data_IF_110692638287
#
_entry.id   IF_110692638287
#
_cell.length_a   1.000
_cell.length_b   1.000
_cell.length_c   1.000
_cell.angle_alpha   90.00
_cell.angle_beta   90.00
_cell.angle_gamma   90.00
#
_symmetry.space_group_name_H-M   'P 1'
#
loop_
_entity.id
_entity.type
_entity.pdbx_description
1 polymer ?
#
# COMPACT_ATOMS: atom_id res chain seq x y z
N UNK A 1 -4.05 9.39 -15.84
CA UNK A 1 -4.92 7.74 -16.54
C UNK A 1 -3.51 6.62 -16.21
N UNK A 2 -3.67 5.78 -16.36
CA UNK A 2 -3.06 4.67 -15.93
C UNK A 2 -1.21 4.50 -16.39
N UNK A 3 -1.49 4.47 -17.58
CA UNK A 3 0.05 4.25 -18.40
C UNK A 3 0.31 5.35 -19.18
N UNK A 4 1.56 5.69 -19.52
CA UNK A 4 2.10 6.35 -20.19
C UNK A 4 2.89 5.73 -21.65
N UNK A 5 3.12 6.46 -22.54
CA UNK A 5 4.52 6.01 -23.17
C UNK A 5 5.20 7.12 -22.88
N UNK A 6 6.37 6.37 -22.68
CA UNK A 6 7.67 7.43 -21.76
C UNK A 6 6.79 8.20 -20.90
N UNK A 7 6.84 9.62 -20.79
CA UNK A 7 6.02 10.64 -19.83
C UNK A 7 5.22 11.15 -20.45
N UNK A 8 4.48 10.54 -21.37
CA UNK A 8 3.63 11.04 -21.98
C UNK A 8 1.60 9.98 -21.89
N UNK A 9 0.81 10.81 -21.38
CA UNK A 9 -0.32 9.78 -20.92
C UNK A 9 -0.92 9.05 -22.39
N UNK A 10 -0.78 7.70 -22.07
CA UNK A 10 -1.49 6.68 -22.69
C UNK A 10 -3.26 6.91 -23.22
N UNK A 11 -3.49 7.59 -23.79
CA UNK A 11 -5.24 7.95 -23.72
C UNK A 11 -5.77 6.33 -23.83
N UNK A 12 -5.41 5.32 -24.78
CA UNK A 12 -5.94 3.97 -25.25
C UNK A 12 -6.44 3.56 -23.57
N UNK A 13 -5.85 3.69 -22.31
CA UNK A 13 -5.69 2.73 -21.60
C UNK A 13 -6.94 3.60 -20.65
N UNK A 14 -7.79 4.74 -20.53
CA UNK A 14 -8.30 5.42 -19.39
C UNK A 14 -7.80 5.53 -18.55
N UNK A 15 -8.74 5.44 -17.36
CA UNK A 15 -8.69 6.06 -16.09
C UNK A 15 -9.00 4.75 -15.23
N UNK A 16 -8.07 4.86 -13.90
CA UNK A 16 -8.09 3.04 -13.25
C UNK A 16 -8.78 3.66 -11.56
N UNK A 17 -9.41 3.07 -11.00
CA UNK A 17 -10.04 3.27 -9.96
C UNK A 17 -8.86 3.06 -8.89
N UNK A 18 -7.83 2.33 -8.67
CA UNK A 18 -6.94 1.99 -7.70
C UNK A 18 -6.02 2.77 -7.21
N UNK A 19 -5.75 3.29 -9.21
CA UNK A 19 -4.61 4.41 -9.32
C UNK A 19 -5.43 5.66 -8.62
N UNK A 20 -6.60 6.24 -8.70
CA UNK A 20 -7.24 7.06 -8.26
C UNK A 20 -7.15 7.05 -6.51
N UNK A 21 -7.33 5.98 -5.76
CA UNK A 21 -7.55 6.00 -4.46
C UNK A 21 -5.86 5.83 -4.09
N UNK A 22 -4.75 5.34 -4.93
CA UNK A 22 -3.67 5.46 -4.61
C UNK A 22 -3.19 7.16 -4.70
N UNK A 23 -3.79 8.00 -5.71
CA UNK A 23 -3.55 9.51 -5.59
C UNK A 23 -4.27 10.17 -4.77
N UNK A 24 -5.44 9.74 -4.07
CA UNK A 24 -5.67 10.69 -2.98
C UNK A 24 -5.74 10.06 -1.80
N UNK A 25 -4.63 8.97 -1.48
CA UNK A 25 -4.02 8.87 -0.80
C UNK A 25 -2.83 9.93 -0.76
N UNK A 26 -1.91 10.10 -1.30
CA UNK A 26 -0.78 10.69 -1.93
C UNK A 26 -1.29 11.97 -1.41
N UNK A 27 -1.89 12.70 -2.19
CA UNK A 27 -2.56 14.22 -1.93
C UNK A 27 -2.93 14.02 -0.61
N UNK A 28 -3.70 13.16 0.42
CA UNK A 28 -4.11 13.71 1.63
C UNK A 28 -2.82 13.64 2.86
N UNK A 29 -1.88 12.60 2.44
CA UNK A 29 -0.79 12.63 3.33
C UNK A 29 0.28 13.53 2.75
N UNK A 30 0.36 14.26 1.15
CA UNK A 30 1.15 14.96 1.19
C UNK A 30 0.82 16.63 1.75
N UNK A 31 -0.50 16.83 1.96
CA UNK A 31 -1.03 17.82 2.79
C UNK A 31 -0.74 17.83 3.93
N UNK A 32 -0.25 16.69 4.99
CA UNK A 32 -0.29 16.47 6.19
C UNK A 32 1.24 17.19 6.51
N UNK A 33 2.25 16.18 5.94
CA UNK A 33 3.27 16.16 6.02
C UNK A 33 4.34 16.96 5.21
N UNK A 34 3.85 17.85 4.02
CA UNK A 34 4.72 18.05 2.95
C UNK A 34 4.34 19.75 3.80
N UNK A 35 5.27 20.88 4.20
CA UNK A 35 5.23 22.24 3.85
C UNK A 35 5.36 23.16 3.12
N UNK A 36 3.98 22.59 2.06
CA UNK A 36 3.67 23.44 0.73
C UNK A 36 2.41 23.68 0.73
N UNK A 37 2.26 24.18 -0.13
CA UNK A 37 0.79 24.75 -0.76
C UNK A 37 -0.26 23.65 -0.70
N UNK A 38 -1.22 23.98 0.54
CA UNK A 38 -2.29 23.01 1.23
C UNK A 38 -3.36 23.27 0.38
N UNK A 39 -3.79 24.13 -0.63
CA UNK A 39 -5.05 24.29 -1.45
C UNK A 39 -4.46 23.67 -2.86
N UNK A 40 -3.16 23.54 -2.94
CA UNK A 40 -3.26 22.25 -4.18
C UNK A 40 -3.70 21.17 -3.92
N UNK A 41 -2.84 20.85 -2.99
CA UNK A 41 -3.70 19.04 -2.20
C UNK A 41 -4.56 18.79 -1.79
N UNK A 42 -5.50 20.14 -1.52
CA UNK A 42 -6.81 20.45 -1.55
C UNK A 42 -7.93 20.26 -2.70
N UNK A 43 -6.97 20.67 -3.68
CA UNK A 43 -7.58 20.53 -5.07
C UNK A 43 -7.46 19.28 -5.78
N UNK A 44 -6.43 18.32 -5.58
CA UNK A 44 -5.74 17.51 -5.88
C UNK A 44 -6.90 16.20 -5.07
N UNK A 45 -6.99 16.13 -3.93
CA UNK A 45 -7.78 15.41 -3.26
C UNK A 45 -9.39 15.45 -3.69
N UNK A 46 -9.87 16.96 -4.13
CA UNK A 46 -11.19 17.29 -4.86
C UNK A 46 -11.42 16.29 -6.24
N UNK A 47 -10.31 16.26 -6.38
CA UNK A 47 -10.27 15.25 -8.42
C UNK A 47 -10.49 14.67 -7.93
N UNK A 48 -9.52 13.54 -7.37
CA UNK A 48 -9.40 12.59 -6.92
C UNK A 48 -10.82 11.62 -6.61
N UNK A 49 -11.30 12.02 -5.46
CA UNK A 49 -12.68 12.24 -4.72
C UNK A 49 -13.98 12.13 -5.72
N UNK A 50 -13.74 13.41 -6.67
CA UNK A 50 -14.83 13.22 -7.46
C UNK A 50 -14.99 12.08 -8.54
N UNK A 51 -13.73 11.42 -8.87
CA UNK A 51 -13.34 10.59 -9.64
C UNK A 51 -13.57 9.01 -9.09
N UNK A 52 -13.64 8.46 -7.63
CA UNK A 52 -14.08 7.71 -6.85
C UNK A 52 -15.61 7.76 -6.36
N UNK A 53 -16.05 8.84 -6.42
CA UNK A 53 -17.46 9.17 -6.70
C UNK A 53 -18.31 8.75 -7.42
N UNK A 54 -17.98 8.79 -8.58
CA UNK A 54 -18.26 8.24 -10.32
C UNK A 54 -17.87 7.36 -10.28
N UNK A 55 -16.71 6.61 -9.66
CA UNK A 55 -16.34 5.17 -9.90
C UNK A 55 -17.77 4.12 -9.12
N UNK A 56 -17.86 4.90 -8.31
CA UNK A 56 -18.94 3.64 -7.27
C UNK A 56 -19.98 3.56 -7.48
N UNK A 57 -21.01 2.33 -7.80
CA UNK A 57 -21.73 1.98 -8.05
C UNK A 57 -23.21 2.06 -7.34
N UNK A 58 -23.83 2.87 -6.59
CA UNK A 58 -24.25 3.03 -5.02
C UNK A 58 -25.55 1.61 -5.60
N UNK A 59 -25.55 1.40 -6.49
CA UNK A 59 -27.17 -0.22 -6.76
C UNK A 59 -26.27 -0.98 -6.13
N UNK A 60 -25.09 -1.54 -6.81
CA UNK A 60 -24.43 -2.84 -6.59
C UNK A 60 -23.51 -2.70 -5.38
N UNK A 61 -23.24 -1.44 -4.81
CA UNK A 61 -22.32 -1.50 -3.45
C UNK A 61 -20.84 -1.39 -4.00
N UNK A 62 -20.79 -1.76 -5.08
CA UNK A 62 -19.32 -1.97 -5.65
C UNK A 62 -18.43 -0.55 -6.33
N UNK A 63 -17.18 -0.59 -6.39
CA UNK A 63 -16.28 0.23 -7.35
C UNK A 63 -16.53 -0.59 -8.95
N UNK A 64 -16.28 0.02 -9.83
CA UNK A 64 -16.14 0.01 -10.84
C UNK A 64 -14.47 -0.27 -11.07
N UNK A 65 -13.70 -0.80 -12.24
CA UNK A 65 -12.32 -0.82 -12.29
C UNK A 65 -12.12 0.34 -13.11
N UNK A 66 -12.06 0.53 -14.17
CA UNK A 66 -11.82 1.21 -15.76
C UNK A 66 -12.57 1.83 -16.36
N UNK A 67 -12.88 3.69 -16.23
CA UNK A 67 -12.96 4.15 -16.77
C UNK A 67 -12.73 4.71 -18.19
N UNK A 68 -13.04 4.76 -19.49
CA UNK A 68 -12.37 5.00 -20.72
C UNK A 68 -12.36 6.28 -20.98
N UNK A 69 -11.63 6.70 -21.84
CA UNK A 69 -10.85 8.20 -22.10
C UNK A 69 -12.22 9.09 -22.67
N UNK A 70 -12.97 8.15 -23.13
CA UNK A 70 -14.62 8.72 -23.02
C UNK A 70 -15.09 8.89 -22.04
N UNK A 71 -14.89 8.73 -20.68
CA UNK A 71 -15.44 8.57 -19.73
C UNK A 71 -16.56 7.72 -19.61
N UNK A 72 -16.84 6.64 -20.10
CA UNK A 72 -17.56 5.69 -19.71
C UNK A 72 -17.15 4.22 -18.94
N UNK A 73 -18.20 3.90 -18.57
CA UNK A 73 -17.90 2.87 -17.59
C UNK A 73 -18.45 1.81 -18.26
N UNK A 74 -17.62 0.69 -18.95
CA UNK A 74 -17.81 -0.59 -19.69
C UNK A 74 -18.25 -1.87 -18.68
N UNK A 75 -18.10 -1.85 -17.68
CA UNK A 75 -18.51 -2.45 -16.58
C UNK A 75 -19.63 -1.66 -15.44
N UNK A 76 -20.13 -2.79 -15.16
CA UNK A 76 -21.18 -2.54 -13.84
C UNK A 76 -20.51 -2.79 -11.99
N UNK A 77 -19.62 -3.93 -12.20
CA UNK A 77 -19.08 -3.99 -10.81
C UNK A 77 -17.65 -4.56 -11.17
N UNK A 78 -16.26 -3.92 -10.47
CA UNK A 78 -14.79 -3.82 -10.64
C UNK A 78 -14.38 -5.31 -10.28
N UNK A 79 -13.30 -5.60 -9.82
CA UNK A 79 -12.76 -6.57 -8.77
C UNK A 79 -12.74 -6.69 -7.79
N UNK A 80 -12.42 -7.46 -6.65
CA UNK A 80 -12.57 -7.70 -5.07
C UNK A 80 -11.15 -6.74 -5.18
N UNK A 81 -10.19 -6.81 -5.84
CA UNK A 81 -9.01 -6.25 -5.50
C UNK A 81 -9.31 -4.62 -5.94
N UNK A 82 -9.57 -3.99 -6.73
CA UNK A 82 -10.22 -2.63 -7.21
C UNK A 82 -10.55 -2.23 -6.22
N UNK A 83 -11.73 -2.38 -5.53
CA UNK A 83 -12.87 -2.21 -4.45
C UNK A 83 -11.89 -2.03 -3.24
N UNK A 84 -11.15 -3.03 -2.93
CA UNK A 84 -9.79 -2.91 -1.31
C UNK A 84 -9.02 -2.28 -1.83
N UNK A 85 -8.63 -2.41 -2.99
CA UNK A 85 -7.47 -0.66 -3.27
C UNK A 85 -8.18 0.36 -3.10
N UNK A 86 -9.56 0.75 -3.53
CA UNK A 86 -10.36 2.22 -3.31
C UNK A 86 -10.54 2.36 -1.45
N UNK A 87 -11.11 1.30 -0.99
CA UNK A 87 -11.12 0.99 0.71
C UNK A 87 -9.74 1.42 1.45
N UNK A 88 -8.65 1.24 0.69
CA UNK A 88 -7.21 1.78 1.26
C UNK A 88 -7.17 2.85 1.05
N UNK A 89 -7.36 3.39 -0.04
CA UNK A 89 -7.17 5.02 -0.62
C UNK A 89 -8.07 6.24 0.56
N UNK A 90 -9.67 5.59 0.59
CA UNK A 90 -10.66 6.19 0.98
C UNK A 90 -10.49 6.31 2.85
N UNK A 91 -10.01 5.08 3.61
CA UNK A 91 -9.41 4.35 4.53
C UNK A 91 -8.38 6.06 5.04
N UNK A 92 -7.28 6.14 4.38
CA UNK A 92 -6.13 7.21 4.80
C UNK A 92 -6.39 8.14 4.46
N UNK A 93 -7.12 8.91 3.50
CA UNK A 93 -8.44 9.73 2.95
C UNK A 93 -8.72 10.38 4.65
N UNK A 94 -9.99 9.90 5.15
CA UNK A 94 -10.41 9.71 5.95
C UNK A 94 -9.27 10.05 7.34
N UNK A 95 -8.42 9.40 7.80
CA UNK A 95 -6.93 9.68 8.14
C UNK A 95 -6.38 11.01 8.40
N UNK A 96 -6.02 11.39 7.20
CA UNK A 96 -5.44 12.45 7.06
C UNK A 96 -6.05 14.00 6.55
N UNK A 97 -7.26 13.75 5.98
CA UNK A 97 -7.85 15.08 5.46
C UNK A 97 -8.12 15.99 6.52
N UNK A 98 -8.27 17.29 6.64
CA UNK A 98 -8.27 18.38 7.86
C UNK A 98 -9.77 18.17 7.00
N UNK A 99 -9.98 18.88 5.60
CA UNK A 99 -11.26 19.81 5.23
C UNK A 99 -12.28 18.87 4.86
N UNK A 100 -13.13 19.20 6.07
CA UNK A 100 -14.43 18.62 6.64
C UNK A 100 -15.31 18.14 5.93
N UNK A 101 -15.64 19.01 4.03
CA UNK A 101 -16.32 18.33 3.20
C UNK A 101 -15.50 17.45 2.41
N UNK A 102 -14.29 17.12 2.60
CA UNK A 102 -13.38 15.77 1.86
C UNK A 102 -13.31 14.74 2.88
N UNK A 103 -13.17 14.69 3.75
CA UNK A 103 -12.85 14.06 5.38
C UNK A 103 -14.53 13.31 4.73
N UNK A 104 -15.42 13.91 5.34
CA UNK A 104 -16.73 13.32 4.90
C UNK A 104 -17.60 12.57 3.88
N UNK A 105 -17.04 13.23 2.92
CA UNK A 105 -17.41 12.20 1.48
C UNK A 105 -16.62 11.08 1.61
N UNK A 106 -15.38 11.10 1.94
CA UNK A 106 -14.23 9.78 2.17
C UNK A 106 -15.17 9.22 3.04
N UNK A 107 -15.55 9.48 4.13
CA UNK A 107 -16.34 8.49 4.95
C UNK A 107 -17.69 7.87 4.84
N UNK A 108 -18.42 8.64 3.88
CA UNK A 108 -19.49 7.90 3.27
C UNK A 108 -19.71 7.26 2.29
N UNK A 109 -18.57 7.51 1.10
CA UNK A 109 -17.96 6.50 0.39
C UNK A 109 -17.49 5.16 1.00
N UNK A 110 -16.44 5.55 1.48
CA UNK A 110 -16.01 4.29 2.72
C UNK A 110 -16.77 3.22 3.24
N UNK A 111 -17.52 3.93 4.07
CA UNK A 111 -19.02 2.96 4.47
C UNK A 111 -19.92 2.69 4.07
N UNK A 112 -20.16 2.61 2.47
CA UNK A 112 -21.07 2.05 1.44
C UNK A 112 -20.39 0.45 0.88
N UNK A 113 -19.02 1.53 0.52
CA UNK A 113 -18.39 0.41 0.09
C UNK A 113 -17.73 -0.93 1.08
N UNK A 114 -17.78 -0.74 2.77
CA UNK A 114 -17.70 -1.62 3.35
C UNK A 114 -18.22 -2.85 3.74
N UNK A 115 -19.48 -2.72 3.21
CA UNK A 115 -20.69 -3.38 3.11
C UNK A 115 -20.35 -5.15 2.32
N UNK A 116 -19.36 -4.69 0.85
CA UNK A 116 -19.21 -5.63 -0.30
C UNK A 116 -18.37 -6.36 0.68
N UNK A 117 -16.88 -5.92 1.66
CA UNK A 117 -15.88 -6.90 1.58
C UNK A 117 -16.06 -8.10 2.46
N UNK A 118 -17.17 -8.04 3.59
CA UNK A 118 -17.70 -9.33 4.07
C UNK A 118 -17.84 -10.55 3.15
N UNK A 119 -18.15 -10.26 1.69
CA UNK A 119 -18.05 -11.20 1.24
C UNK A 119 -16.94 -11.37 0.23
N UNK A 120 -15.74 -10.86 0.16
CA UNK A 120 -14.37 -11.23 -0.79
C UNK A 120 -13.66 -12.27 -0.38
N UNK A 121 -12.90 -12.96 -1.17
CA UNK A 121 -11.79 -14.23 -1.07
C UNK A 121 -11.03 -14.06 -1.43
N UNK A 122 -10.70 -12.82 -2.31
CA UNK A 122 -9.18 -12.62 -2.58
C UNK A 122 -8.56 -11.91 -1.40
N UNK A 123 -7.35 -12.73 -0.89
CA UNK A 123 -6.53 -12.53 0.06
C UNK A 123 -6.01 -11.03 -0.38
N UNK A 124 -5.72 -10.81 -1.25
CA UNK A 124 -5.01 -9.31 -1.49
C UNK A 124 -5.88 -7.82 -1.03
N UNK A 125 -7.53 -8.00 -2.18
CA UNK A 125 -8.28 -7.53 -1.55
C UNK A 125 -8.57 -6.96 0.00
N UNK A 126 -8.59 -8.28 0.31
CA UNK A 126 -9.26 -8.72 1.96
C UNK A 126 -7.84 -7.50 2.72
N UNK A 127 -6.43 -7.62 1.93
CA UNK A 127 -5.26 -7.63 3.01
C UNK A 127 -5.96 -5.71 2.57
N UNK A 128 -5.65 -5.18 1.66
CA UNK A 128 -5.74 -3.93 1.04
C UNK A 128 -7.00 -3.28 1.96
N UNK A 129 -8.60 -4.09 1.89
CA UNK A 129 -9.45 -3.50 2.67
C UNK A 129 -9.19 -3.21 4.23
N UNK A 130 -8.43 -4.23 4.71
CA UNK A 130 -7.87 -4.25 6.42
C UNK A 130 -6.92 -2.73 6.90
N UNK A 131 -5.94 -2.79 6.05
CA UNK A 131 -5.24 -1.55 5.94
C UNK A 131 -6.09 -0.38 6.12
N UNK A 132 -7.08 -0.03 4.66
CA UNK A 132 -7.86 1.06 4.80
C UNK A 132 -8.46 0.96 6.03
N UNK A 133 -9.16 -0.02 6.43
CA UNK A 133 -9.67 -0.12 7.96
C UNK A 133 -8.96 -0.02 9.04
N UNK A 134 -7.71 -0.07 9.22
CA UNK A 134 -6.75 0.44 10.08
C UNK A 134 -6.90 1.66 10.19
N UNK A 135 -6.74 2.01 8.97
CA UNK A 135 -6.79 3.92 8.85
C UNK A 135 -7.65 4.83 9.34
N UNK A 136 -8.60 4.05 9.02
CA UNK A 136 -10.19 4.77 9.26
C UNK A 136 -10.49 4.53 11.10
N UNK A 137 -10.21 3.69 11.70
CA UNK A 137 -10.36 3.39 12.63
C UNK A 137 -9.27 4.06 13.88
N UNK A 138 -8.04 4.74 13.62
CA UNK A 138 -7.15 5.30 14.00
C UNK A 138 -7.63 7.04 14.57
N UNK A 139 -9.00 7.17 13.64
CA UNK A 139 -9.64 8.47 13.22
C UNK A 139 -10.96 7.95 14.40
N UNK A 140 -11.73 6.77 14.27
CA UNK A 140 -13.29 6.68 14.49
C UNK A 140 -12.69 5.24 15.24
N UNK A 141 -11.85 5.21 16.26
CA UNK A 141 -11.80 3.89 16.81
C UNK A 141 -12.78 3.24 17.63
N UNK A 142 -14.12 4.13 18.08
CA UNK A 142 -15.28 3.54 18.40
C UNK A 142 -16.34 2.93 17.61
N UNK A 143 -15.86 3.04 15.94
CA UNK A 143 -16.62 2.92 14.95
C UNK A 143 -17.22 1.14 15.39
N UNK A 144 -17.89 0.46 16.02
CA UNK A 144 -18.55 -0.59 16.18
C UNK A 144 -18.52 -1.65 15.20
N UNK A 145 -19.25 -1.25 13.92
CA UNK A 145 -19.37 -1.74 12.56
C UNK A 145 -18.10 -2.20 12.00
N UNK A 146 -17.60 -0.83 11.44
CA UNK A 146 -16.49 -1.19 10.77
C UNK A 146 -15.08 -1.74 11.59
N UNK A 147 -15.09 -2.07 13.08
CA UNK A 147 -14.84 -3.03 13.87
C UNK A 147 -14.98 -4.62 13.78
N UNK A 148 -16.06 -4.71 13.91
CA UNK A 148 -17.55 -6.37 13.37
C UNK A 148 -16.77 -6.43 12.29
N UNK A 149 -16.36 -5.29 11.03
CA UNK A 149 -16.12 -6.34 9.69
C UNK A 149 -14.61 -6.58 9.63
N UNK A 150 -14.08 -5.70 10.47
CA UNK A 150 -12.46 -6.16 10.73
C UNK A 150 -12.26 -7.31 11.28
N UNK A 151 -12.92 -8.02 11.65
CA UNK A 151 -12.78 -9.33 12.87
C UNK A 151 -12.98 -10.64 11.88
N UNK A 152 -14.38 -10.01 11.23
CA UNK A 152 -14.77 -10.91 10.12
C UNK A 152 -14.12 -11.23 9.25
N UNK A 153 -13.50 -9.90 8.52
CA UNK A 153 -12.24 -9.95 7.10
C UNK A 153 -11.05 -10.62 7.84
N UNK A 154 -10.18 -10.13 9.03
CA UNK A 154 -9.34 -10.77 9.73
C UNK A 154 -9.33 -11.94 9.37
N UNK A 155 -10.03 -12.54 10.40
CA UNK A 155 -9.76 -13.95 10.34
C UNK A 155 -10.27 -14.91 9.27
N UNK A 156 -10.54 -14.30 8.56
CA UNK A 156 -10.63 -15.22 6.91
C UNK A 156 -9.33 -15.26 6.37
N UNK A 157 -8.77 -14.18 6.16
CA UNK A 157 -7.43 -13.88 5.65
C UNK A 157 -6.47 -14.74 6.71
N UNK A 158 -6.30 -14.28 8.19
CA UNK A 158 -5.66 -15.91 8.99
C UNK A 158 -5.94 -17.04 8.79
N UNK A 159 -7.35 -17.50 8.72
CA UNK A 159 -7.67 -19.06 8.49
C UNK A 159 -7.13 -19.20 7.00
N UNK A 160 -7.09 -18.26 5.68
CA UNK A 160 -6.37 -18.75 4.50
C UNK A 160 -4.91 -19.28 4.77
N UNK A 161 -4.34 -18.37 5.03
CA UNK A 161 -2.71 -18.25 6.18
C UNK A 161 -2.61 -20.12 6.36
N UNK A 162 -3.34 -19.98 7.68
CA UNK A 162 -3.17 -21.26 8.60
C UNK A 162 -3.39 -22.60 7.31
N UNK A 163 -4.46 -22.43 6.29
CA UNK A 163 -5.21 -23.25 6.02
C UNK A 163 -4.00 -24.07 4.86
N UNK A 164 -3.08 -23.08 4.26
CA UNK A 164 -2.12 -23.22 3.38
C UNK A 164 -1.19 -23.46 3.50
N UNK A 165 -0.75 -22.28 4.56
CA UNK A 165 0.92 -22.17 5.09
C UNK A 165 1.75 -23.23 5.39
N UNK A 166 3.04 -23.58 5.04
CA UNK A 166 3.72 -24.64 5.74
C UNK A 166 5.26 -23.88 6.02
N UNK A 167 5.76 -25.08 6.50
CA UNK A 167 7.25 -24.67 7.13
C UNK A 167 8.30 -24.31 6.11
N UNK A 168 8.28 -24.53 5.04
CA UNK A 168 9.31 -24.33 4.03
C UNK A 168 8.27 -23.28 3.03
N UNK A 169 6.79 -23.45 3.22
CA UNK A 169 6.34 -22.07 2.59
C UNK A 169 5.27 -21.30 2.93
N UNK A 170 5.46 -20.53 4.12
CA UNK A 170 4.72 -19.99 5.00
C UNK A 170 4.05 -18.49 4.50
N UNK A 171 3.16 -18.97 3.65
CA UNK A 171 2.39 -18.34 2.87
C UNK A 171 0.69 -18.84 2.12
N UNK A 172 -0.23 -17.65 1.67
CA UNK A 172 -1.15 -17.78 2.21
C UNK A 172 -1.82 -18.75 0.52
N UNK A 173 -0.81 -18.23 -0.45
CA UNK A 173 -1.38 -19.27 -1.89
C UNK A 173 0.40 -19.65 -2.05
N UNK A 174 -0.22 -20.64 -3.62
CA UNK A 174 0.76 -21.33 -3.89
C UNK A 174 1.66 -20.92 -4.97
N UNK A 175 1.22 -19.62 -4.97
CA UNK A 175 1.85 -18.81 -5.94
C UNK A 175 2.34 -17.03 -4.70
N UNK A 176 3.68 -16.47 -5.18
CA UNK A 176 3.60 -15.52 -4.91
C UNK A 176 3.51 -14.18 -6.27
N UNK A 177 2.62 -13.65 -6.39
CA UNK A 177 2.09 -12.72 -7.41
C UNK A 177 2.74 -11.21 -7.25
N UNK A 178 1.48 -10.11 -7.11
CA UNK A 178 1.69 -8.91 -7.08
C UNK A 178 1.57 -8.82 -4.94
N UNK A 179 1.96 -7.65 -5.11
CA UNK A 179 1.51 -6.50 -3.93
C UNK A 179 1.56 -7.58 -2.36
N UNK A 180 2.90 -8.30 -2.52
CA UNK A 180 2.69 -9.59 -1.63
C UNK A 180 2.99 -8.96 -0.24
N UNK A 181 3.93 -8.02 0.32
CA UNK A 181 3.66 -7.17 1.07
C UNK A 181 3.06 -6.59 1.49
N UNK A 182 1.24 -6.42 1.49
CA UNK A 182 0.20 -6.35 1.60
C UNK A 182 -0.45 -7.20 2.65
N UNK A 183 -0.11 -8.70 2.01
CA UNK A 183 -0.64 -9.68 2.97
C UNK A 183 -0.29 -9.67 4.75
N UNK A 184 1.06 -9.55 4.78
CA UNK A 184 1.56 -9.71 5.84
C UNK A 184 1.29 -8.62 7.03
N UNK A 185 1.22 -7.36 6.02
CA UNK A 185 1.04 -5.72 6.31
C UNK A 185 -0.51 -6.06 7.31
N UNK A 186 -1.54 -6.50 6.26
CA UNK A 186 -2.94 -6.46 7.05
C UNK A 186 -2.83 -7.28 8.26
N UNK A 187 -2.46 -8.62 8.16
CA UNK A 187 -2.28 -9.42 9.49
C UNK A 187 -1.81 -8.64 11.10
N UNK A 188 -0.64 -8.02 10.30
CA UNK A 188 0.19 -6.46 11.37
C UNK A 188 -0.74 -6.30 12.13
N UNK A 189 -1.81 -5.29 11.42
CA UNK A 189 -2.01 -4.25 11.60
C UNK A 189 -3.81 -4.35 12.27
N UNK A 190 -4.12 -5.89 11.89
CA UNK A 190 -5.29 -6.27 12.10
C UNK A 190 -5.19 -6.85 13.90
N UNK A 191 -3.84 -7.95 14.00
CA UNK A 191 -3.41 -8.38 15.35
C UNK A 191 -2.95 -7.49 16.18
N UNK A 192 -2.42 -6.42 15.68
CA UNK A 192 -2.20 -5.13 17.11
C UNK A 192 -3.26 -4.84 17.72
N UNK A 193 -4.57 -4.40 16.88
CA UNK A 193 -5.66 -3.45 17.15
C UNK A 193 -6.77 -4.76 17.88
N UNK A 194 -6.80 -5.90 17.73
CA UNK A 194 -7.28 -6.99 17.97
C UNK A 194 -6.88 -7.84 19.38
N UNK A 195 -5.77 -7.45 19.60
CA UNK A 195 -4.42 -8.10 20.07
C UNK A 195 -4.63 -9.60 20.64
N UNK A 196 -4.29 -10.04 19.00
CA UNK A 196 -4.02 -11.41 18.50
C UNK A 196 -2.79 -11.50 17.99
N UNK A 197 -1.78 -12.14 19.18
CA UNK A 197 -0.24 -12.40 19.28
C UNK A 197 -0.27 -13.81 17.82
N UNK A 198 -1.26 -14.57 17.99
CA UNK A 198 -1.17 -15.23 17.02
C UNK A 198 -1.34 -15.13 15.42
N UNK A 199 -2.24 -13.41 15.02
CA UNK A 199 -1.94 -12.92 13.78
C UNK A 199 -0.75 -12.62 13.42
N UNK A 200 -0.28 -11.56 14.46
CA UNK A 200 1.14 -10.59 14.75
C UNK A 200 2.00 -11.69 14.31
N UNK A 201 2.46 -12.98 14.56
CA UNK A 201 3.52 -13.95 14.73
C UNK A 201 3.67 -14.35 13.30
N UNK A 202 2.40 -15.06 12.69
CA UNK A 202 1.59 -14.98 11.40
C UNK A 202 2.63 -14.18 10.37
N UNK A 203 1.98 -13.13 10.59
CA UNK A 203 2.89 -11.37 9.54
C UNK A 203 3.86 -11.40 9.96
N UNK A 204 4.52 -11.43 10.84
CA UNK A 204 6.28 -11.32 10.81
C UNK A 204 6.36 -12.28 10.64
N UNK A 205 6.47 -13.35 10.52
CA UNK A 205 7.00 -14.89 9.95
C UNK A 205 6.90 -14.57 8.76
N UNK A 206 5.84 -14.48 7.76
CA UNK A 206 5.35 -14.66 6.39
C UNK A 206 6.30 -12.70 6.17
N UNK A 207 6.53 -12.33 6.73
CA UNK A 207 7.01 -10.76 6.31
C UNK A 207 8.72 -11.25 5.90
N UNK A 208 9.24 -11.80 7.27
CA UNK A 208 10.44 -12.23 7.42
C UNK A 208 10.72 -13.33 6.17
N UNK A 209 10.23 -14.27 5.78
CA UNK A 209 10.54 -15.22 4.69
C UNK A 209 9.86 -14.14 3.21
N UNK A 210 9.00 -13.88 3.35
CA UNK A 210 9.47 -12.99 2.10
C UNK A 210 10.50 -12.10 1.85
N UNK A 211 11.31 -11.03 2.32
CA UNK A 211 12.38 -10.80 2.65
C UNK A 211 13.63 -11.56 2.56
N UNK A 212 13.44 -12.81 2.76
CA UNK A 212 14.37 -13.44 2.74
C UNK A 212 14.54 -13.79 1.29
N UNK A 213 13.66 -14.43 0.86
CA UNK A 213 13.50 -15.07 -0.52
C UNK A 213 13.67 -13.94 -1.44
N UNK A 214 13.52 -12.31 -1.33
CA UNK A 214 13.60 -11.06 -2.15
C UNK A 214 14.76 -10.38 -1.63
N UNK A 215 15.96 -10.70 -1.19
CA UNK A 215 17.13 -10.30 -0.96
C UNK A 215 18.24 -11.04 -1.05
N UNK A 216 19.04 -10.47 -2.13
CA UNK A 216 20.03 -10.98 -2.96
C UNK A 216 21.46 -10.31 -2.85
N UNK A 217 22.50 -10.48 -2.21
CA UNK A 217 23.52 -9.66 -2.63
C UNK A 217 23.53 -8.28 -1.56
N UNK A 218 23.01 -8.65 -0.36
CA UNK A 218 22.73 -7.25 -0.22
C UNK A 218 21.42 -5.92 -0.44
N UNK A 219 20.77 -6.96 -1.89
CA UNK A 219 19.91 -5.40 -2.06
C UNK A 219 18.38 -6.30 -2.31
N UNK A 220 17.65 -5.58 -2.50
CA UNK A 220 16.22 -6.28 -2.57
C UNK A 220 15.73 -6.58 -4.41
N UNK A 221 15.32 -7.83 -4.51
CA UNK A 221 14.90 -8.60 -5.52
C UNK A 221 13.83 -8.97 -5.79
N UNK A 222 12.70 -7.85 -6.12
CA UNK A 222 11.09 -8.39 -5.90
C UNK A 222 10.50 -9.65 -6.59
N UNK A 223 9.65 -10.22 -6.24
CA UNK A 223 9.74 -11.31 -7.77
C UNK A 223 8.79 -10.86 -9.02
N UNK A 224 9.62 -11.43 -9.91
CA UNK A 224 9.39 -10.98 -11.12
C UNK A 224 7.99 -10.55 -11.47
N UNK A 225 7.41 -9.95 -12.44
CA UNK A 225 6.11 -10.43 -13.26
C UNK A 225 5.78 -11.11 -14.56
N UNK A 226 7.04 -11.83 -14.89
CA UNK A 226 7.04 -12.38 -15.94
C UNK A 226 7.47 -14.19 -15.27
N UNK A 227 6.01 -14.74 -15.10
CA UNK A 227 6.56 -15.90 -14.42
C UNK A 227 6.45 -16.46 -12.85
N UNK A 228 6.26 -15.45 -12.18
CA UNK A 228 5.61 -15.15 -10.94
C UNK A 228 6.80 -16.04 -9.52
N UNK A 229 6.72 -16.11 -8.65
CA UNK A 229 7.24 -17.67 -8.10
C UNK A 229 5.93 -18.58 -7.61
N UNK A 230 6.00 -19.97 -8.36
CA UNK A 230 5.40 -20.83 -7.98
C UNK A 230 6.15 -21.69 -7.04
N UNK A 231 5.00 -22.39 -5.52
CA UNK A 231 5.42 -23.20 -4.91
C UNK A 231 6.57 -24.32 -5.43
N UNK A 232 7.94 -24.50 -5.42
CA UNK A 232 8.55 -25.60 -6.07
C UNK A 232 9.28 -25.50 -7.34
N UNK A 233 9.11 -24.27 -7.71
CA UNK A 233 9.23 -23.39 -9.69
C UNK A 233 10.31 -22.91 -8.91
N UNK A 234 10.74 -22.54 -10.52
CA UNK A 234 11.59 -21.11 -10.69
C UNK A 234 11.19 -19.59 -9.99
N UNK A 235 11.93 -19.18 -9.06
CA UNK A 235 11.50 -18.06 -8.78
C UNK A 235 11.65 -16.86 -10.14
N UNK A 236 10.72 -15.77 -10.81
CA UNK A 236 11.25 -14.86 -12.01
C UNK A 236 11.81 -13.79 -11.85
N UNK A 237 12.61 -13.48 -12.12
CA UNK A 237 13.60 -12.52 -11.96
C UNK A 237 13.45 -11.20 -12.42
N UNK A 238 12.92 -11.02 -13.48
CA UNK A 238 12.02 -10.17 -14.10
C UNK A 238 11.09 -10.20 -14.50
N UNK A 239 9.83 -9.05 -14.86
CA UNK A 239 9.89 -7.94 -15.12
C UNK A 239 9.59 -7.23 -13.38
N UNK A 240 10.51 -6.98 -12.67
CA UNK A 240 10.21 -6.18 -11.22
C UNK A 240 9.86 -4.94 -10.97
N UNK A 241 8.88 -4.79 -10.65
CA UNK A 241 7.67 -3.41 -10.30
C UNK A 241 7.58 -2.74 -8.98
N UNK A 242 7.67 -1.49 -9.15
CA UNK A 242 7.23 -0.25 -8.18
C UNK A 242 6.64 -0.85 -7.03
N UNK A 243 5.51 -1.62 -7.56
CA UNK A 243 4.48 -1.87 -6.24
C UNK A 243 4.93 -2.69 -5.23
N UNK A 244 5.57 -3.91 -5.69
CA UNK A 244 6.44 -4.95 -4.77
C UNK A 244 7.33 -3.77 -3.88
N UNK A 245 7.85 -3.17 -4.12
CA UNK A 245 9.05 -2.34 -3.26
C UNK A 245 8.04 -1.43 -2.24
N UNK A 246 6.90 -0.56 -2.63
CA UNK A 246 6.13 -0.03 -1.50
C UNK A 246 4.97 -0.93 -0.65
N UNK A 247 4.75 -1.92 -1.50
CA UNK A 247 4.09 -2.89 -0.48
C UNK A 247 5.44 -3.65 0.93
N UNK A 248 6.15 -4.13 0.16
CA UNK A 248 7.44 -4.33 1.23
C UNK A 248 7.53 -3.33 2.25
N UNK A 249 8.31 -1.70 1.81
CA UNK A 249 8.14 -0.57 2.73
C UNK A 249 7.00 -0.53 3.83
N UNK A 250 5.48 -0.50 3.39
CA UNK A 250 4.72 -0.16 4.20
C UNK A 250 4.66 -1.09 5.20
N UNK A 251 5.03 -2.55 4.74
CA UNK A 251 4.86 -3.86 5.76
C UNK A 251 6.23 -4.21 6.94
N UNK A 252 7.38 -3.75 6.31
CA UNK A 252 8.36 -2.93 7.20
C UNK A 252 8.42 -1.62 8.44
N UNK A 253 7.73 -1.54 7.69
CA UNK A 253 7.35 0.22 8.66
C UNK A 253 5.90 -0.56 10.09
N UNK A 254 5.26 -0.88 9.12
CA UNK A 254 4.77 -1.35 10.70
C UNK A 254 4.82 -2.60 11.40
N UNK A 255 5.70 -3.44 10.79
CA UNK A 255 6.52 -4.15 11.71
C UNK A 255 7.79 -3.70 12.37
N UNK A 256 7.77 -2.79 12.33
CA UNK A 256 8.93 -1.61 13.34
C UNK A 256 7.94 -1.31 13.98
N UNK A 257 6.83 -0.53 14.00
CA UNK A 257 5.90 0.05 14.80
C UNK A 257 5.43 -0.62 16.04
N UNK A 258 5.26 -2.09 15.00
CA UNK A 258 5.14 -3.54 16.77
C UNK A 258 6.15 -3.79 17.29
N UNK A 259 7.24 -3.76 17.05
CA UNK A 259 7.81 -4.71 17.71
C UNK A 259 9.10 -3.98 17.95
N UNK A 260 9.52 -2.62 17.89
CA UNK A 260 10.57 -1.53 17.92
C UNK A 260 11.95 -2.18 17.46
N UNK A 261 11.94 -3.46 16.62
CA UNK A 261 13.01 -3.65 15.92
C UNK A 261 13.65 -2.87 15.13
N UNK A 262 14.75 -2.15 15.23
CA UNK A 262 15.46 -1.80 13.66
C UNK A 262 15.32 -1.92 12.79
N UNK A 263 16.01 -3.59 12.43
CA UNK A 263 16.15 -4.44 11.45
C UNK A 263 15.10 -3.99 10.36
N UNK A 264 13.73 -3.99 10.72
CA UNK A 264 12.70 -3.40 9.91
C UNK A 264 12.34 -2.12 9.17
N UNK A 265 13.32 -0.92 9.59
CA UNK A 265 13.93 0.13 9.60
C UNK A 265 15.16 -0.47 8.09
N UNK A 266 15.79 -1.16 8.61
CA UNK A 266 16.90 -1.30 7.47
C UNK A 266 16.11 -1.72 6.41
N UNK A 267 15.62 -2.73 6.52
CA UNK A 267 15.22 -3.86 5.72
C UNK A 267 14.40 -2.43 4.46
N UNK A 268 13.06 -1.93 5.62
CA UNK A 268 12.27 -0.87 4.80
C UNK A 268 13.62 0.35 3.50
N UNK A 269 14.40 0.53 4.20
CA UNK A 269 15.56 1.36 3.71
C UNK A 269 16.00 0.85 2.36
N UNK A 270 16.54 -0.65 2.27
CA UNK A 270 17.10 -1.72 1.41
C UNK A 270 16.00 -1.55 0.30
N UNK A 271 14.47 -2.12 0.89
CA UNK A 271 13.41 -1.76 -0.42
C UNK A 271 13.61 -0.27 -1.09
N UNK A 272 13.54 0.66 -0.57
CA UNK A 272 13.42 1.89 -1.27
C UNK A 272 14.81 2.23 -1.70
N UNK A 273 15.91 1.46 -1.79
CA UNK A 273 16.88 2.07 -2.13
C UNK A 273 17.06 1.28 -3.63
N UNK A 274 16.05 0.28 -3.95
CA UNK A 274 15.60 -0.19 -5.38
C UNK A 274 14.93 0.71 -6.19
N UNK A 275 14.21 1.47 -6.04
CA UNK A 275 14.00 2.61 -6.78
C UNK A 275 15.03 3.50 -6.83
N UNK A 276 16.56 3.97 -6.29
CA UNK A 276 17.88 4.34 -6.37
C UNK A 276 18.98 3.92 -7.32
N UNK A 277 18.56 2.82 -7.81
CA UNK A 277 19.23 2.10 -8.31
C UNK A 277 20.23 0.98 -7.79
N UNK A 278 19.82 0.99 -5.96
CA UNK A 278 20.42 -0.68 -5.80
C UNK A 278 19.27 -1.93 -5.56
N UNK A 279 19.56 -2.33 -7.16
CA UNK A 279 18.89 -3.34 -7.80
C UNK A 279 19.71 -3.71 -8.65
N UNK A 280 19.08 -5.09 -9.14
CA UNK A 280 20.21 -6.19 -10.04
C UNK A 280 20.90 -5.66 -11.51
N UNK A 281 20.35 -4.35 -11.69
CA UNK A 281 20.84 -3.44 -12.83
C UNK A 281 22.08 -2.45 -12.88
N UNK A 282 21.87 -1.93 -11.26
CA UNK A 282 22.47 -0.90 -10.87
C UNK A 282 22.03 0.51 -11.53
N UNK A 283 20.89 0.20 -11.82
CA UNK A 283 19.76 1.41 -12.42
C UNK A 283 18.85 1.96 -11.88
N UNK A 284 19.01 3.35 -12.09
CA UNK A 284 17.85 4.37 -11.36
C UNK A 284 15.99 4.12 -11.78
N UNK A 285 14.99 3.82 -11.36
CA UNK A 285 14.11 3.87 -11.87
C UNK A 285 13.46 5.18 -11.28
N UNK A 286 13.34 5.87 -10.46
CA UNK A 286 13.35 7.56 -10.26
C UNK A 286 13.93 8.09 -11.23
N UNK A 287 13.08 9.33 -11.85
CA UNK A 287 13.97 9.99 -12.98
C UNK A 287 13.52 11.59 -12.49
N UNK A 288 15.45 12.14 -12.31
CA UNK A 288 14.98 13.34 -11.34
C UNK A 288 14.79 14.92 -12.36
N UNK A 289 14.06 14.39 -13.15
CA UNK A 289 13.65 15.41 -14.26
C UNK A 289 12.47 15.60 -14.38
N UNK A 290 11.87 14.32 -14.16
CA UNK A 290 10.10 14.76 -14.16
C UNK A 290 9.50 14.45 -12.88
N UNK A 291 10.78 13.80 -11.54
CA UNK A 291 9.75 13.22 -10.60
C UNK A 291 9.20 11.89 -10.56
N UNK A 292 9.14 11.39 -11.44
CA UNK A 292 8.60 10.25 -11.63
C UNK A 292 9.11 8.68 -11.75
N UNK A 293 8.28 7.88 -11.72
CA UNK A 293 9.15 6.63 -11.87
C UNK A 293 8.78 6.05 -12.77
N UNK A 294 9.66 4.85 -13.39
CA UNK A 294 9.78 3.94 -14.13
C UNK A 294 8.99 3.10 -13.80
N UNK A 295 8.50 2.29 -14.99
CA UNK A 295 7.41 1.29 -15.07
C UNK A 295 7.60 -0.29 -14.23
N UNK A 296 9.49 -0.87 -14.50
CA UNK A 296 9.57 -1.29 -14.08
C UNK A 296 11.53 -1.71 -14.40
N UNK A 297 11.87 -2.96 -13.75
CA UNK A 297 13.09 -3.43 -14.19
C UNK A 297 13.05 -4.86 -15.06
N UNK A 298 13.27 -4.66 -16.25
CA UNK A 298 13.18 -6.09 -17.12
C UNK A 298 14.87 -6.76 -17.14
N UNK A 299 14.85 -7.26 -17.51
CA UNK A 299 16.23 -8.43 -18.08
C UNK A 299 16.98 -7.27 -18.59
N UNK A 300 16.71 -6.68 -19.74
CA UNK A 300 17.68 -5.76 -20.85
C UNK A 300 17.76 -4.34 -20.31
N UNK A 301 17.12 -3.77 -19.34
CA UNK A 301 17.10 -2.31 -18.94
C UNK A 301 15.99 -2.16 -17.77
N UNK A 302 15.37 -0.75 -18.17
CA UNK A 302 14.89 -0.17 -17.38
C UNK A 302 13.68 0.10 -17.81
N UNK A 303 12.27 -0.40 -18.40
CA UNK A 303 10.87 -0.10 -19.12
C UNK A 303 10.97 1.93 -18.93
N UNK A 304 10.92 2.72 -20.40
CA UNK A 304 11.20 3.66 -20.21
C UNK A 304 9.62 4.64 -20.17
N UNK A 305 8.62 3.68 -19.66
CA UNK A 305 7.51 4.69 -19.34
C UNK A 305 7.38 4.91 -17.97
N UNK A 306 6.73 5.77 -17.70
CA UNK A 306 6.12 6.60 -16.39
C UNK A 306 4.70 6.35 -16.22
N UNK A 307 4.06 5.25 -15.68
CA UNK A 307 3.10 5.13 -15.70
C UNK A 307 1.90 5.79 -14.19
N UNK A 308 0.91 5.39 -14.09
CA UNK A 308 0.62 6.35 -12.50
C UNK A 308 0.89 5.33 -11.52
N UNK A 309 0.86 4.15 -11.45
CA UNK A 309 0.78 2.76 -10.63
C UNK A 309 2.30 3.13 -10.24
N UNK A 310 3.58 3.10 -10.90
CA UNK A 310 4.99 3.16 -10.62
C UNK A 310 5.08 4.44 -10.11
N UNK A 311 4.60 5.90 -10.49
CA UNK A 311 5.06 6.88 -9.88
C UNK A 311 4.28 7.08 -8.50
N UNK A 312 2.99 6.48 -8.41
CA UNK A 312 2.30 6.87 -6.50
C UNK A 312 2.89 5.41 -6.07
N UNK A 313 3.48 4.28 -6.43
CA UNK A 313 4.31 3.35 -5.68
C UNK A 313 5.79 4.41 -4.83
N UNK A 314 6.31 5.11 -5.78
CA UNK A 314 7.73 5.36 -5.60
C UNK A 314 7.03 6.95 -4.57
N UNK A 315 6.58 7.39 -4.79
CA UNK A 315 5.74 8.67 -4.29
C UNK A 315 5.18 8.15 -2.58
N UNK A 316 4.18 7.29 -3.18
CA UNK A 316 3.89 6.68 -1.44
C UNK A 316 4.90 6.09 -0.10
N UNK A 317 5.73 5.48 -0.85
CA UNK A 317 7.11 4.91 -0.57
C UNK A 317 7.68 5.87 0.30
N UNK A 318 8.16 7.11 -0.30
CA UNK A 318 8.73 8.29 0.07
C UNK A 318 7.85 8.82 1.34
N UNK A 319 6.80 9.01 0.99
CA UNK A 319 6.04 9.35 1.92
C UNK A 319 6.07 9.01 2.96
N UNK A 320 5.84 7.06 3.47
CA UNK A 320 5.89 6.29 4.47
C UNK A 320 7.26 6.52 4.92
N UNK A 321 8.49 6.64 4.39
CA UNK A 321 9.40 6.71 5.10
C UNK A 321 9.23 8.30 5.57
N UNK A 322 9.24 9.54 5.04
CA UNK A 322 9.46 10.67 5.65
C UNK A 322 8.23 10.83 7.14
N UNK A 323 6.83 10.08 7.03
CA UNK A 323 6.04 9.99 7.83
C UNK A 323 7.29 9.20 9.08
N UNK A 324 7.66 8.18 9.16
CA UNK A 324 8.43 7.67 10.08
C UNK A 324 9.54 8.52 10.72
N UNK A 325 10.05 9.21 9.74
CA UNK A 325 11.18 9.96 10.48
C UNK A 325 10.74 10.96 11.20
N UNK A 326 9.47 11.43 10.75
CA UNK A 326 8.90 12.48 11.27
C UNK A 326 8.41 12.68 12.86
N UNK A 327 8.07 11.30 12.88
CA UNK A 327 7.14 10.46 14.16
C UNK A 327 8.29 9.95 15.37
N UNK A 328 9.25 9.75 14.36
CA UNK A 328 10.73 9.32 15.61
C UNK A 328 11.36 10.90 16.32
N UNK A 329 11.21 11.48 15.06
CA UNK A 329 12.18 12.78 15.84
C UNK A 329 11.07 14.01 16.99
N UNK A 330 9.66 13.30 16.81
CA UNK A 330 8.87 14.04 17.87
C UNK A 330 8.84 13.10 19.20
N UNK A 331 9.33 11.55 18.93
CA UNK A 331 9.57 11.29 19.95
C UNK A 331 10.53 11.28 20.84
N UNK A 332 11.77 11.61 19.75
CA UNK A 332 12.62 11.93 20.90
C UNK A 332 12.95 13.48 21.50
N UNK A 333 12.03 13.98 20.71
CA UNK A 333 12.20 15.62 21.25
C UNK A 333 11.07 15.66 22.40
N UNK A 334 10.11 14.91 23.03
CA UNK A 334 9.13 14.78 23.74
C UNK A 334 9.84 13.65 25.09
N UNK A 335 10.69 13.04 24.57
CA UNK A 335 11.21 12.59 26.11
C UNK A 335 12.24 13.39 26.92
N UNK A 336 11.39 13.56 28.76
CA UNK A 336 12.38 14.53 29.18
C UNK A 336 13.51 13.98 29.88
N UNK A 337 14.29 15.08 29.42
CA UNK A 337 16.02 15.00 29.66
C UNK A 337 16.39 14.78 30.61
N UNK A 338 16.62 13.38 30.67
CA UNK A 338 17.56 12.76 32.00
C UNK A 338 18.63 13.86 32.33
N UNK A 339 18.31 14.07 33.55
CA UNK A 339 19.83 15.23 34.10
C UNK A 339 21.11 14.72 34.18
N UNK A 340 22.03 15.29 33.59
CA UNK A 340 23.02 14.73 33.63
C UNK A 340 23.59 15.06 34.63
N UNK A 341 24.03 14.07 35.22
CA UNK A 341 24.15 13.93 37.10
C UNK A 341 26.31 14.57 36.69
N UNK A 342 25.90 15.83 36.95
CA UNK A 342 27.86 16.61 37.47
C UNK A 342 28.31 15.76 38.17
N UNK A 343 29.07 14.78 38.42
CA UNK A 343 30.48 14.09 39.65
C UNK A 343 30.98 15.33 39.20
N UNK A 344 30.66 16.16 40.72
CA UNK A 344 31.49 17.21 41.27
C UNK A 344 32.91 16.30 41.89
#
# INVERSE_FOLDING_TARGET
MQHAIYTIPDRAHGYCTDDNARALMLAAMGRKYLLTDSKYFDSLSNQYLSFLLDAFNVEKGRFRNFMTYARQWPEEVGSEDAHGRALWGLGKAVAFLDNRGQMAMSMTLFNQAMKAVEHFNSPRAIAFALVGIHAYLHKFSGDSEVRRVREVIADRLFNQFRNNATNSWPWVENTLNYANGKLPHALLVSGQWMQRSDMIDMGLMSLKWLLNIQTEKGHFVPIGNNGWYKQGGPKARFDQQPEEANAMIDACVEAFDITRDKTWIENAVMCFNWFLGHNDLNMSLYDPKTGGCRDGLMADGINQNEGAESTLAWLLSLMTLQKLYADEILKQSSSPNQPVSVKG
#
